data_IF_062245017081
#
_entry.id   IF_062245017081
#
_cell.length_a   1.000
_cell.length_b   1.000
_cell.length_c   1.000
_cell.angle_alpha   90.00
_cell.angle_beta   90.00
_cell.angle_gamma   90.00
#
_symmetry.space_group_name_H-M   'P 1'
#
loop_
_entity.id
_entity.type
_entity.pdbx_description
1 polymer ?
#
# COMPACT_ATOMS: atom_id res chain seq x y z
N UNK A 1 2.46 21.79 -14.46
CA UNK A 1 1.03 20.84 -14.82
C UNK A 1 1.28 21.68 -16.33
N UNK A 2 1.08 23.26 -16.46
CA UNK A 2 1.26 23.71 -17.58
C UNK A 2 2.24 23.67 -18.81
N UNK A 3 3.06 23.76 -18.19
CA UNK A 3 4.94 22.74 -18.81
C UNK A 3 4.64 21.40 -19.77
N UNK A 4 4.03 20.88 -19.43
CA UNK A 4 3.96 19.63 -19.64
C UNK A 4 2.59 19.43 -20.46
N UNK A 5 1.58 20.22 -20.75
CA UNK A 5 0.22 20.63 -21.64
C UNK A 5 0.80 20.67 -22.88
N UNK A 6 1.56 21.81 -22.59
CA UNK A 6 2.62 22.56 -24.14
C UNK A 6 3.51 21.46 -25.09
N UNK A 7 3.96 20.85 -24.16
CA UNK A 7 5.21 19.62 -24.48
C UNK A 7 4.69 18.50 -25.63
N UNK A 8 2.92 18.03 -24.70
CA UNK A 8 1.92 17.60 -25.32
C UNK A 8 1.26 17.69 -26.86
N UNK A 9 1.74 18.90 -26.70
CA UNK A 9 0.45 19.26 -27.94
C UNK A 9 -1.22 19.36 -27.33
N UNK A 10 -1.53 18.66 -26.63
CA UNK A 10 -2.42 18.77 -25.74
C UNK A 10 -3.14 19.52 -25.05
N UNK A 11 -3.77 20.45 -26.11
CA UNK A 11 -4.52 21.58 -25.38
C UNK A 11 -5.80 21.27 -24.36
N UNK A 12 -6.34 20.11 -24.17
CA UNK A 12 -7.33 19.47 -24.10
C UNK A 12 -7.23 19.41 -22.47
N UNK A 13 -6.37 18.75 -21.86
CA UNK A 13 -5.56 18.25 -20.41
C UNK A 13 -6.13 16.81 -20.54
N UNK A 14 -6.34 16.23 -21.89
CA UNK A 14 -6.47 14.93 -22.07
C UNK A 14 -5.27 13.79 -20.64
N UNK A 15 -4.09 14.42 -20.79
CA UNK A 15 -3.09 14.06 -19.86
C UNK A 15 -3.11 13.58 -18.43
N UNK A 16 -4.17 14.72 -18.01
CA UNK A 16 -4.68 14.49 -16.59
C UNK A 16 -5.42 13.13 -16.47
N UNK A 17 -6.57 13.29 -17.65
CA UNK A 17 -7.24 11.90 -17.71
C UNK A 17 -6.89 10.60 -17.95
N UNK A 18 -5.71 10.90 -18.39
CA UNK A 18 -5.13 9.63 -18.72
C UNK A 18 -4.15 9.28 -17.58
N UNK A 19 -2.93 10.18 -16.54
CA UNK A 19 -2.57 9.81 -15.57
C UNK A 19 -3.28 9.67 -14.62
N UNK A 20 -3.81 11.22 -14.39
CA UNK A 20 -4.63 11.10 -13.22
C UNK A 20 -5.94 10.25 -12.55
N UNK A 21 -6.63 10.70 -13.87
CA UNK A 21 -7.70 9.60 -13.94
C UNK A 21 -8.18 8.36 -14.20
N UNK A 22 -7.39 7.21 -14.75
CA UNK A 22 -7.59 6.20 -14.61
C UNK A 22 -7.12 5.68 -13.37
N UNK A 23 -6.33 6.61 -12.57
CA UNK A 23 -6.21 5.56 -11.32
C UNK A 23 -7.03 6.38 -10.28
N UNK A 24 -7.87 7.39 -10.49
CA UNK A 24 -9.19 7.31 -9.91
C UNK A 24 -10.47 6.38 -9.99
N UNK A 25 -10.63 6.42 -11.72
CA UNK A 25 -12.05 5.99 -12.37
C UNK A 25 -11.82 4.18 -12.55
N UNK A 26 -10.47 3.88 -12.12
CA UNK A 26 -9.86 2.84 -12.21
C UNK A 26 -10.41 1.59 -13.60
N UNK A 27 -9.92 3.08 -15.03
CA UNK A 27 -10.01 2.39 -15.89
C UNK A 27 -9.21 1.24 -16.60
N UNK A 28 -9.55 0.48 -16.87
CA UNK A 28 -8.83 -0.82 -17.40
C UNK A 28 -7.51 -1.78 -16.37
N UNK A 29 -8.60 -2.48 -14.68
CA UNK A 29 -7.80 -2.95 -13.63
C UNK A 29 -7.40 -4.42 -14.44
N UNK A 30 -5.72 -4.41 -15.05
CA UNK A 30 -5.21 -4.92 -14.92
C UNK A 30 -5.05 -6.07 -13.89
N UNK A 31 -4.24 -7.13 -13.54
CA UNK A 31 -3.34 -7.85 -12.58
C UNK A 31 -2.27 -7.14 -12.40
N UNK A 32 -2.86 -7.05 -10.54
CA UNK A 32 -1.77 -6.19 -10.54
C UNK A 32 -0.63 -6.64 -8.68
N UNK A 33 -0.15 -6.59 -8.11
CA UNK A 33 0.29 -6.69 -6.66
C UNK A 33 -0.65 -6.25 -5.71
N UNK A 34 -1.85 -5.33 -5.86
CA UNK A 34 -2.61 -4.82 -5.08
C UNK A 34 -3.88 -5.76 -5.17
N UNK A 35 -4.63 -5.72 -4.20
CA UNK A 35 -5.98 -5.91 -3.52
C UNK A 35 -7.49 -5.78 -4.84
N UNK A 36 -6.74 -4.58 -5.30
CA UNK A 36 -8.59 -4.06 -5.90
C UNK A 36 -8.42 -5.11 -6.79
N UNK A 37 -7.89 -5.63 -8.04
CA UNK A 37 -8.02 -6.10 -9.65
C UNK A 37 -9.07 -7.28 -9.72
N UNK A 38 -8.95 -8.12 -8.45
CA UNK A 38 -9.52 -8.99 -8.11
C UNK A 38 -10.82 -8.94 -8.52
N UNK A 39 -11.61 -8.15 -7.13
CA UNK A 39 -12.67 -7.77 -6.95
C UNK A 39 -13.30 -6.93 -7.91
N UNK A 40 -12.60 -6.11 -8.64
CA UNK A 40 -13.30 -5.73 -9.66
C UNK A 40 -13.25 -6.71 -10.94
N UNK A 41 -12.56 -7.12 -11.41
CA UNK A 41 -12.85 -7.89 -12.25
C UNK A 41 -13.96 -9.29 -12.08
N UNK A 42 -14.22 -9.39 -11.17
CA UNK A 42 -15.14 -10.51 -10.49
C UNK A 42 -16.71 -9.97 -10.06
N UNK A 43 -16.56 -8.47 -10.25
CA UNK A 43 -17.52 -7.64 -9.60
C UNK A 43 -18.85 -7.34 -10.80
N UNK A 44 -20.10 -7.81 -10.29
CA UNK A 44 -21.11 -7.24 -11.75
C UNK A 44 -21.00 -5.78 -11.45
N UNK A 45 -20.95 -5.25 -13.04
CA UNK A 45 -20.79 -4.12 -14.05
C UNK A 45 -21.28 -2.75 -12.94
N UNK A 46 -22.75 -3.31 -12.48
CA UNK A 46 -23.68 -2.67 -11.68
C UNK A 46 -23.13 -1.80 -10.52
N UNK A 47 -22.19 -2.54 -10.02
CA UNK A 47 -21.98 -2.04 -8.71
C UNK A 47 -20.50 -1.72 -8.35
N UNK A 48 -20.04 -1.65 -9.48
CA UNK A 48 -18.64 -1.00 -9.84
C UNK A 48 -18.34 0.14 -9.40
N UNK A 49 -18.98 1.01 -10.13
CA UNK A 49 -18.77 2.73 -9.48
C UNK A 49 -19.12 2.78 -7.78
N UNK A 50 -19.92 2.34 -7.44
CA UNK A 50 -20.45 2.51 -5.80
C UNK A 50 -19.23 2.18 -5.07
N UNK A 51 -18.53 0.51 -5.52
CA UNK A 51 -17.48 0.31 -4.68
C UNK A 51 -15.92 0.97 -4.78
N UNK A 52 -16.05 1.33 -6.29
CA UNK A 52 -14.90 2.25 -6.45
C UNK A 52 -14.95 3.40 -5.55
N UNK A 53 -15.77 4.20 -5.59
CA UNK A 53 -16.14 4.97 -4.29
C UNK A 53 -15.87 4.98 -3.32
N UNK A 54 -16.49 3.99 -2.90
CA UNK A 54 -16.16 3.65 -1.30
C UNK A 54 -14.66 2.93 -0.84
N UNK A 55 -13.77 2.77 -1.85
CA UNK A 55 -12.46 2.19 -1.37
C UNK A 55 -11.68 3.50 -1.65
N UNK A 56 -11.87 4.32 -2.48
CA UNK A 56 -11.19 5.63 -2.88
C UNK A 56 -11.56 6.34 -1.47
N UNK A 57 -12.42 6.31 -1.24
CA UNK A 57 -13.42 7.29 0.58
C UNK A 57 -12.28 6.60 1.57
N UNK A 58 -12.00 5.25 1.44
CA UNK A 58 -11.88 4.29 2.62
C UNK A 58 -10.39 4.59 2.83
N UNK A 59 -9.37 4.78 1.68
CA UNK A 59 -8.12 5.08 1.96
C UNK A 59 -7.77 6.55 2.16
N UNK A 60 -8.47 7.44 1.76
CA UNK A 60 -8.56 9.02 2.02
C UNK A 60 -8.84 9.11 4.11
N UNK A 61 -9.92 8.64 4.36
CA UNK A 61 -10.80 8.25 5.66
C UNK A 61 -9.45 8.38 6.71
N UNK A 62 -8.20 7.30 6.50
CA UNK A 62 -6.71 7.12 7.37
C UNK A 62 -5.65 8.77 7.28
N UNK A 63 -5.99 9.43 6.06
CA UNK A 63 -5.38 10.61 6.67
C UNK A 63 -5.25 11.61 7.85
N UNK A 64 -6.24 11.74 8.18
CA UNK A 64 -6.69 12.67 9.12
C UNK A 64 -6.31 11.62 10.27
N UNK A 65 -6.98 10.70 10.55
CA UNK A 65 -6.60 10.50 12.20
C UNK A 65 -4.93 9.82 12.27
N UNK A 66 -4.26 9.39 11.25
CA UNK A 66 -3.17 9.04 10.96
C UNK A 66 -1.92 10.11 11.35
N UNK A 67 -2.55 11.57 10.14
CA UNK A 67 -1.43 12.50 10.57
C UNK A 67 -1.79 13.29 11.92
N UNK A 68 -3.21 13.05 12.18
CA UNK A 68 -3.32 13.70 13.76
C UNK A 68 -2.67 12.64 14.83
N UNK A 69 -2.47 11.63 15.18
CA UNK A 69 -1.96 10.52 15.84
C UNK A 69 -0.32 10.51 15.63
N UNK A 70 0.21 10.96 15.07
CA UNK A 70 1.81 10.85 14.85
C UNK A 70 2.18 12.32 14.31
N UNK A 71 1.56 13.78 14.61
CA UNK A 71 1.78 14.56 14.44
C UNK A 71 3.01 14.88 15.02
N UNK A 72 3.36 14.53 16.18
CA UNK A 72 5.05 14.27 16.53
C UNK A 72 6.24 13.81 16.04
N UNK A 73 5.55 12.85 15.10
CA UNK A 73 6.48 12.51 14.15
C UNK A 73 6.49 12.03 12.71
N UNK A 74 6.43 12.98 11.96
CA UNK A 74 5.49 13.58 10.97
C UNK A 74 6.64 12.16 9.67
N UNK A 75 7.62 11.65 9.78
CA UNK A 75 8.42 10.58 9.03
C UNK A 75 7.43 9.05 9.42
N UNK A 76 6.88 8.94 10.50
CA UNK A 76 6.20 7.80 10.57
C UNK A 76 5.26 8.21 10.18
N UNK A 77 4.50 8.88 10.46
CA UNK A 77 3.69 9.10 9.74
C UNK A 77 3.05 9.26 8.15
N UNK A 78 4.06 9.59 7.59
CA UNK A 78 4.22 9.22 5.90
C UNK A 78 4.20 7.90 5.92
N UNK A 79 4.99 7.18 7.03
CA UNK A 79 5.40 5.80 6.76
C UNK A 79 4.09 4.89 6.80
N UNK A 80 3.33 5.09 7.88
CA UNK A 80 1.93 4.60 8.33
C UNK A 80 0.69 5.25 6.72
N UNK A 81 1.04 5.96 6.34
CA UNK A 81 0.03 6.22 4.86
C UNK A 81 0.65 5.92 3.48
N UNK A 82 2.01 5.89 3.70
CA UNK A 82 2.69 5.10 2.46
C UNK A 82 2.44 3.45 2.78
N UNK A 83 2.49 3.02 3.53
CA UNK A 83 1.80 1.44 3.88
C UNK A 83 0.28 1.16 3.52
N UNK A 84 -0.40 2.43 3.88
CA UNK A 84 -2.26 2.14 3.45
C UNK A 84 -2.05 2.59 2.19
N UNK A 85 -1.21 3.32 1.60
CA UNK A 85 -1.49 3.56 0.08
C UNK A 85 -0.64 2.35 -1.16
N UNK A 86 -0.05 1.73 -0.34
CA UNK A 86 0.78 0.50 -0.81
C UNK A 86 -0.01 -0.67 -0.88
N UNK A 87 -1.57 -0.75 -0.12
CA UNK A 87 -2.23 -1.97 -0.19
C UNK A 87 -3.09 -1.98 -1.17
N UNK A 88 -3.91 -0.46 -0.69
CA UNK A 88 -5.34 0.01 -0.95
C UNK A 88 -5.54 0.82 -1.93
N UNK A 89 -4.72 1.15 -3.00
CA UNK A 89 -4.52 1.69 -4.36
C UNK A 89 -4.93 0.91 -5.58
N UNK A 90 -4.77 1.12 -6.67
CA UNK A 90 -6.26 0.82 -7.59
C UNK A 90 -4.84 -0.15 -8.43
N UNK A 91 -3.52 0.56 -8.66
CA UNK A 91 -2.75 -0.11 -9.55
C UNK A 91 -1.45 -0.37 -8.62
N UNK A 92 -1.66 -0.89 -7.47
CA UNK A 92 -0.28 -1.53 -6.58
C UNK A 92 0.81 -1.54 -7.69
N UNK A 93 1.92 -1.68 -7.23
CA UNK A 93 3.12 -2.20 -8.22
C UNK A 93 4.05 -2.55 -6.68
N UNK A 94 5.20 -3.20 -6.77
CA UNK A 94 6.27 -4.15 -6.33
C UNK A 94 7.06 -2.29 -6.00
N UNK A 95 7.41 -1.42 -6.81
CA UNK A 95 8.30 -0.20 -6.27
C UNK A 95 7.00 0.67 -5.16
N UNK A 96 5.90 0.82 -4.95
CA UNK A 96 5.24 1.10 -3.86
C UNK A 96 5.74 0.57 -3.13
N UNK A 97 5.72 -0.14 -2.53
CA UNK A 97 6.27 -1.38 -1.14
C UNK A 97 7.63 -1.30 -1.03
N UNK A 98 8.11 -0.85 -2.35
CA UNK A 98 9.79 -0.36 -2.31
C UNK A 98 10.26 0.74 -1.46
N UNK A 99 9.10 1.55 -1.92
CA UNK A 99 9.14 3.36 -1.41
C UNK A 99 8.46 3.28 -0.29
N UNK A 100 7.71 2.32 0.38
CA UNK A 100 7.29 2.49 1.76
C UNK A 100 8.22 1.86 2.55
N UNK A 101 8.92 0.50 2.49
CA UNK A 101 10.58 0.33 3.00
C UNK A 101 11.31 0.83 3.21
N UNK A 102 11.33 1.74 1.82
CA UNK A 102 12.31 2.61 2.16
C UNK A 102 12.37 3.84 3.00
N UNK A 103 11.56 4.16 3.31
CA UNK A 103 10.86 5.24 4.21
C UNK A 103 10.61 4.74 5.61
N UNK A 104 10.13 3.39 5.79
CA UNK A 104 10.11 2.90 7.02
C UNK A 104 11.85 2.77 7.12
N UNK A 105 12.43 2.53 6.25
CA UNK A 105 14.17 2.27 7.01
C UNK A 105 14.64 3.59 7.90
N UNK A 106 13.94 5.28 7.86
CA UNK A 106 14.07 5.98 8.39
C UNK A 106 13.76 6.14 10.13
N UNK A 107 12.82 5.32 10.09
CA UNK A 107 12.62 5.30 11.65
C UNK A 107 12.70 4.23 11.91
N UNK A 108 13.01 2.83 10.87
CA UNK A 108 13.26 1.59 11.76
C UNK A 108 14.51 1.69 12.98
N UNK A 109 15.65 2.58 12.90
CA UNK A 109 16.79 2.94 13.76
C UNK A 109 16.51 3.01 15.19
N UNK A 110 15.07 3.43 15.10
CA UNK A 110 14.95 4.32 17.27
C UNK A 110 13.70 2.90 17.05
N UNK A 111 13.07 2.08 16.72
CA UNK A 111 11.84 1.23 16.55
C UNK A 111 12.65 -0.19 16.33
N UNK A 112 13.71 0.13 15.95
CA UNK A 112 13.98 -1.69 16.15
C UNK A 112 13.99 -2.80 17.50
N UNK A 113 14.01 -1.66 18.25
CA UNK A 113 14.43 -2.86 19.86
C UNK A 113 12.94 -2.87 20.43
N UNK A 114 11.88 -2.30 19.63
CA UNK A 114 10.58 -2.71 20.10
C UNK A 114 9.86 -3.23 19.19
N UNK A 115 10.36 -3.80 18.29
CA UNK A 115 9.47 -4.30 17.28
C UNK A 115 9.22 -6.14 17.39
N UNK A 116 8.42 -6.62 17.78
CA UNK A 116 7.85 -7.84 18.10
C UNK A 116 8.22 -9.23 17.08
N UNK A 117 7.35 -8.53 15.98
CA UNK A 117 7.98 -9.75 14.54
C UNK A 117 8.17 -9.07 13.87
N UNK A 118 9.34 -8.89 13.16
CA UNK A 118 10.01 -8.45 12.66
C UNK A 118 10.18 -9.26 11.37
N UNK A 119 10.64 -11.04 11.87
CA UNK A 119 10.84 -12.13 10.97
C UNK A 119 9.68 -12.04 10.44
N UNK A 120 8.32 -12.39 10.99
CA UNK A 120 7.42 -12.75 10.14
C UNK A 120 7.13 -11.85 9.15
N UNK A 121 7.57 -10.54 9.58
CA UNK A 121 6.86 -9.22 8.33
C UNK A 121 8.13 -9.57 7.27
N UNK A 122 9.17 -10.23 7.55
CA UNK A 122 10.56 -10.47 6.29
C UNK A 122 9.75 -11.43 5.45
N UNK A 123 9.55 -12.62 6.42
CA UNK A 123 9.41 -13.86 5.79
C UNK A 123 8.16 -13.51 5.15
N UNK A 124 6.76 -12.96 5.13
CA UNK A 124 6.22 -12.94 4.57
C UNK A 124 6.28 -11.98 2.85
N UNK A 125 7.32 -11.00 3.20
CA UNK A 125 7.74 -10.37 1.76
C UNK A 125 8.65 -11.14 1.03
N UNK A 126 9.19 -12.26 1.68
CA UNK A 126 10.31 -13.07 0.74
C UNK A 126 9.52 -13.89 0.51
N UNK A 127 8.58 -14.81 0.77
CA UNK A 127 7.60 -15.22 0.22
C UNK A 127 6.90 -14.96 -0.96
N UNK A 128 6.48 -14.05 -0.67
CA UNK A 128 4.93 -13.47 -1.71
C UNK A 128 5.59 -12.76 -2.68
N UNK A 129 7.47 -11.91 -2.36
CA UNK A 129 8.27 -11.41 -3.96
C UNK A 129 8.54 -12.98 -4.68
N UNK A 130 8.65 -13.84 -3.56
CA UNK A 130 9.48 -14.94 -4.80
C UNK A 130 8.03 -16.21 -5.60
N UNK A 131 7.10 -15.87 -5.12
CA UNK A 131 6.40 -16.57 -5.59
C UNK A 131 5.00 -15.53 -6.50
N UNK A 132 5.15 -14.66 -6.34
CA UNK A 132 4.25 -13.73 -7.59
C UNK A 132 4.75 -13.82 -9.12
N UNK A 133 6.23 -14.10 -9.27
CA UNK A 133 6.46 -14.46 -10.53
C UNK A 133 6.02 -16.12 -11.46
N UNK A 134 6.05 -17.07 -10.14
CA UNK A 134 5.72 -18.17 -10.49
C UNK A 134 4.13 -18.47 -10.36
N UNK A 135 3.38 -17.98 -9.71
CA UNK A 135 2.02 -18.05 -9.65
C UNK A 135 1.34 -17.08 -11.19
N UNK A 136 1.69 -16.11 -11.41
CA UNK A 136 1.55 -15.23 -12.49
C UNK A 136 1.73 -15.89 -14.02
N UNK A 137 3.32 -16.81 -13.79
CA UNK A 137 3.40 -17.72 -14.99
C UNK A 137 2.54 -18.57 -15.02
N UNK A 138 2.41 -19.19 -13.64
CA UNK A 138 1.32 -20.64 -14.01
C UNK A 138 -0.14 -20.56 -14.46
N UNK A 139 -0.33 -18.71 -13.77
CA UNK A 139 -1.86 -18.69 -14.47
C UNK A 139 -2.27 -18.19 -15.92
N UNK A 140 -1.15 -17.16 -16.08
CA UNK A 140 -1.22 -16.40 -17.54
C UNK A 140 -0.78 -16.96 -18.83
N UNK A 141 0.20 -17.79 -18.32
CA UNK A 141 1.47 -18.53 -19.61
C UNK A 141 0.69 -20.19 -19.78
N UNK A 142 0.61 -20.68 -19.02
CA UNK A 142 0.58 -22.32 -19.05
C UNK A 142 -0.84 -22.52 -18.30
N UNK A 143 -2.31 -22.07 -18.23
CA UNK A 143 -2.89 -21.92 -17.42
C UNK A 143 -3.08 -23.31 -16.72
N UNK A 144 -2.23 -23.40 -15.95
CA UNK A 144 -2.33 -24.66 -15.45
C UNK A 144 -2.94 -24.22 -13.72
N UNK A 145 -3.07 -22.75 -13.33
CA UNK A 145 -3.52 -22.06 -12.08
C UNK A 145 -4.64 -21.04 -12.92
N UNK A 146 -5.43 -20.63 -11.64
CA UNK A 146 -6.48 -19.75 -11.66
C UNK A 146 -6.04 -18.32 -11.13
N UNK A 147 -6.79 -16.81 -11.76
CA UNK A 147 -6.85 -15.96 -11.22
C UNK A 147 -6.56 -16.20 -9.21
N UNK A 148 -7.21 -17.00 -8.70
CA UNK A 148 -6.95 -16.86 -7.09
C UNK A 148 -5.82 -17.62 -6.59
N UNK A 149 -5.23 -18.44 -7.05
CA UNK A 149 -3.52 -18.27 -6.65
C UNK A 149 -2.80 -17.10 -7.14
N UNK A 150 -2.83 -16.66 -7.87
CA UNK A 150 -2.40 -14.93 -7.96
C UNK A 150 -2.81 -14.27 -6.94
N UNK A 151 -4.06 -14.34 -6.84
CA UNK A 151 -4.88 -13.20 -5.58
C UNK A 151 -4.42 -13.62 -3.93
N UNK A 152 -3.96 -15.19 -3.85
CA UNK A 152 -3.90 -15.53 -2.93
C UNK A 152 -2.26 -14.77 -2.22
N UNK A 153 -1.22 -14.64 -3.41
CA UNK A 153 -0.18 -14.31 -2.81
C UNK A 153 -0.33 -12.74 -2.38
N UNK A 154 -1.27 -12.11 -3.40
CA UNK A 154 -1.37 -10.91 -2.88
C UNK A 154 -1.83 -10.35 -1.80
N UNK A 155 -2.75 -11.35 -1.20
CA UNK A 155 -3.27 -11.17 0.15
C UNK A 155 -1.88 -11.62 1.10
N UNK A 156 -1.34 -12.14 0.99
CA UNK A 156 -0.04 -12.45 1.71
C UNK A 156 0.99 -11.54 1.37
N UNK A 157 0.74 -10.59 0.44
CA UNK A 157 1.47 -9.05 0.46
C UNK A 157 1.15 -8.05 1.10
N UNK A 158 0.22 -8.30 1.34
CA UNK A 158 -1.00 -6.88 1.89
C UNK A 158 -0.47 -7.15 3.12
N UNK A 159 -0.47 -8.31 3.60
CA UNK A 159 -0.31 -9.22 5.07
C UNK A 159 1.13 -8.56 5.75
N UNK A 160 2.34 -8.68 4.69
CA UNK A 160 3.43 -8.49 4.73
C UNK A 160 3.75 -6.67 5.20
N UNK A 161 2.77 -6.01 4.40
CA UNK A 161 2.99 -4.75 4.71
C UNK A 161 1.87 -4.44 5.92
N UNK A 162 0.51 -4.76 5.69
CA UNK A 162 0.02 -4.63 7.11
C UNK A 162 0.86 -4.79 8.55
N UNK A 163 1.39 -5.95 8.39
CA UNK A 163 2.63 -6.52 9.80
C UNK A 163 3.45 -5.29 9.71
N UNK A 164 4.19 -5.11 9.23
CA UNK A 164 4.86 -3.99 9.55
C UNK A 164 4.30 -2.65 10.28
N UNK A 165 3.13 -1.84 9.48
CA UNK A 165 2.47 -0.83 9.62
C UNK A 165 1.84 -1.65 11.34
N UNK A 166 1.54 -2.27 11.49
CA UNK A 166 0.60 -2.33 12.75
C UNK A 166 1.93 -2.65 13.92
N UNK A 167 3.26 -3.39 13.68
CA UNK A 167 4.02 -3.63 14.71
C UNK A 167 5.06 -2.58 14.92
N UNK A 168 4.94 -1.38 13.51
CA UNK A 168 5.69 0.17 14.08
C UNK A 168 4.63 0.61 14.46
N UNK A 169 3.66 0.64 14.33
CA UNK A 169 2.79 1.39 15.24
C UNK A 169 2.86 1.23 16.55
N UNK A 170 3.11 -0.08 17.16
CA UNK A 170 2.99 -0.82 18.56
C UNK A 170 4.52 -0.24 19.11
N UNK A 171 5.91 -0.51 18.51
CA UNK A 171 6.85 0.07 18.62
C UNK A 171 6.90 1.52 18.67
N UNK A 172 6.54 2.50 18.30
CA UNK A 172 6.43 4.13 18.33
C UNK A 172 5.40 4.25 19.64
N UNK A 173 4.32 3.16 19.81
CA UNK A 173 3.57 3.76 20.70
C UNK A 173 4.49 3.37 22.43
N UNK A 174 5.03 2.07 22.29
CA UNK A 174 5.69 2.19 22.96
C UNK A 174 6.89 2.88 23.63
N UNK A 175 7.27 3.09 22.61
CA UNK A 175 8.83 3.83 22.81
C UNK A 175 8.58 5.13 23.81
N UNK A 176 7.52 5.60 22.64
CA UNK A 176 6.78 7.32 23.46
C UNK A 176 6.22 6.71 25.01
N UNK A 177 6.31 5.69 25.47
CA UNK A 177 5.77 5.36 26.88
C UNK A 177 6.78 5.35 27.57
N UNK A 178 7.56 4.57 27.07
CA UNK A 178 8.94 4.42 27.94
C UNK A 178 9.73 5.72 28.22
N UNK A 179 9.70 6.87 27.41
CA UNK A 179 10.44 7.89 27.04
C UNK A 179 9.32 8.48 28.30
N UNK A 180 8.40 8.63 28.21
CA UNK A 180 7.18 9.09 29.48
C UNK A 180 7.36 9.32 30.52
N UNK A 181 7.61 7.31 31.06
CA UNK A 181 7.90 6.94 32.12
C UNK A 181 8.82 7.63 32.42
N UNK A 182 10.27 7.80 32.13
CA UNK A 182 11.68 7.61 32.27
C UNK A 182 11.56 9.59 32.76
N UNK A 183 10.74 10.59 32.45
CA UNK A 183 10.97 11.84 32.69
C UNK A 183 10.32 11.84 33.82
N UNK A 184 9.28 10.68 34.17
CA UNK A 184 8.47 11.07 35.52
C UNK A 184 9.06 10.49 36.38
N UNK A 185 10.31 9.98 36.48
CA UNK A 185 11.20 9.19 37.77
C UNK A 185 12.35 10.57 38.05
N UNK A 186 12.24 11.18 39.08
CA UNK A 186 13.26 12.21 39.91
C UNK A 186 14.62 11.73 39.82
#
# INVERSE_FOLDING_TARGET
VYKRQHLSGDASGTFLRSVYGSRIFGDNLAPTVGLYWYFFVEMFSHFFDFFLMVVQIYMWMFMVPVTLKYRSDLIFAATVLLGIVSIFQAYACLGDTAVFLAVWSLSYGHLADYLRYPMVSFMLFAYSTLFFPAFYYLWTYTGSANANFYYAINLVHALGIASVVLDGAWAWGRERWEYTRRSEVP
#
